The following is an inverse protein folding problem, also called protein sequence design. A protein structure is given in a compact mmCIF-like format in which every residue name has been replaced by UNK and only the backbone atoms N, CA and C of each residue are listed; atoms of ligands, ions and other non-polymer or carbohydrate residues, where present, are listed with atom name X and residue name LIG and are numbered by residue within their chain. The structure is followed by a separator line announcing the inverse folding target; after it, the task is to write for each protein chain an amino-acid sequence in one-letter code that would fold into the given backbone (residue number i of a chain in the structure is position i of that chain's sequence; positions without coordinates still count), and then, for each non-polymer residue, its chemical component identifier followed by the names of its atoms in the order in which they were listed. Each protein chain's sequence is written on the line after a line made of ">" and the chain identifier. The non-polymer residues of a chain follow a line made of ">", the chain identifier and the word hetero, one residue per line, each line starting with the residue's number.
data_IF_790845507413
#
_entry.id   IF_790845507413
#
_cell.length_a   1.000
_cell.length_b   1.000
_cell.length_c   1.000
_cell.angle_alpha   90.00
_cell.angle_beta   90.00
_cell.angle_gamma   90.00
#
_symmetry.space_group_name_H-M   'P 1'
#
loop_
_entity.id
_entity.type
_entity.pdbx_description
1 polymer ?
#
# COMPACT_ATOMS: atom_id res chain seq x y z
N UNK A 1 26.17 16.00 -6.38
CA UNK A 1 26.39 15.32 -5.16
C UNK A 1 27.69 15.95 -5.13
N UNK A 2 28.03 15.83 -3.66
CA UNK A 2 29.31 15.72 -3.02
C UNK A 2 29.66 14.35 -3.79
N UNK A 3 31.46 14.07 -3.81
CA UNK A 3 32.01 12.85 -4.83
C UNK A 3 32.20 11.70 -3.31
N UNK A 4 32.13 12.17 -2.39
CA UNK A 4 32.10 11.27 -1.10
C UNK A 4 30.50 10.51 -1.73
N UNK A 5 29.73 11.65 -1.97
CA UNK A 5 27.76 10.82 -1.63
C UNK A 5 27.54 9.79 -2.87
N UNK A 6 27.93 10.66 -3.95
CA UNK A 6 28.28 9.83 -5.42
C UNK A 6 28.82 8.69 -5.27
N UNK A 7 30.20 7.99 -4.37
CA UNK A 7 30.63 6.90 -3.90
C UNK A 7 29.70 5.71 -3.52
N UNK A 8 28.72 6.51 -2.76
CA UNK A 8 27.90 5.82 -2.17
C UNK A 8 26.90 5.11 -2.23
N UNK A 9 26.21 5.63 -2.97
CA UNK A 9 25.28 5.79 -3.94
C UNK A 9 25.86 4.28 -5.10
N UNK A 10 26.62 4.54 -5.77
CA UNK A 10 27.16 3.70 -6.91
C UNK A 10 27.21 2.22 -6.27
N UNK A 11 27.80 2.27 -5.03
CA UNK A 11 27.87 1.33 -4.01
C UNK A 11 26.73 0.48 -3.94
N UNK A 12 25.58 1.19 -3.14
CA UNK A 12 24.40 0.60 -2.71
C UNK A 12 23.56 0.56 -4.41
N UNK A 13 23.85 1.16 -5.11
CA UNK A 13 22.95 0.69 -6.63
C UNK A 13 24.25 -0.68 -7.13
N UNK A 14 25.10 -0.76 -6.73
CA UNK A 14 25.94 -2.34 -7.58
C UNK A 14 25.58 -3.21 -6.47
N UNK A 15 24.60 -3.30 -5.74
CA UNK A 15 23.95 -4.67 -5.01
C UNK A 15 22.67 -4.32 -5.25
N UNK A 16 22.08 -3.87 -5.88
CA UNK A 16 20.15 -3.12 -5.98
C UNK A 16 19.70 -4.11 -6.80
N UNK A 17 20.44 -4.95 -7.65
CA UNK A 17 19.92 -6.29 -8.08
C UNK A 17 19.42 -7.30 -7.65
N UNK A 18 20.26 -7.69 -6.62
CA UNK A 18 20.15 -9.34 -5.82
C UNK A 18 19.18 -9.01 -4.38
N UNK A 19 19.19 -7.75 -4.10
CA UNK A 19 18.20 -7.05 -3.09
C UNK A 19 16.88 -6.67 -3.70
N UNK A 20 16.87 -6.43 -4.79
CA UNK A 20 15.76 -6.56 -5.67
C UNK A 20 14.55 -7.87 -5.99
N UNK A 21 15.10 -8.69 -6.37
CA UNK A 21 14.72 -10.48 -6.77
C UNK A 21 14.53 -10.57 -5.66
N UNK A 22 14.57 -10.75 -4.45
CA UNK A 22 14.75 -10.82 -3.19
C UNK A 22 13.39 -10.35 -2.37
N UNK A 23 13.10 -9.01 -2.55
CA UNK A 23 11.83 -8.68 -2.03
C UNK A 23 10.86 -8.30 -3.19
N UNK A 24 11.28 -8.87 -4.34
CA UNK A 24 10.14 -8.98 -5.48
C UNK A 24 9.45 -10.26 -5.06
N UNK A 25 10.43 -11.03 -4.42
CA UNK A 25 9.91 -12.55 -4.38
C UNK A 25 8.94 -12.19 -3.20
N UNK A 26 9.42 -11.62 -1.69
CA UNK A 26 8.47 -11.40 -0.93
C UNK A 26 7.74 -10.79 -0.81
N UNK A 27 7.24 -9.82 -1.74
CA UNK A 27 6.06 -9.15 -2.10
C UNK A 27 4.96 -9.77 -3.14
N UNK A 28 5.70 -10.88 -3.70
CA UNK A 28 4.50 -11.74 -4.82
C UNK A 28 4.05 -12.75 -3.56
N UNK A 29 4.74 -13.34 -2.82
CA UNK A 29 4.49 -13.96 -1.77
C UNK A 29 3.30 -13.47 -0.62
N UNK A 30 3.40 -12.24 -0.24
CA UNK A 30 2.75 -11.46 0.75
C UNK A 30 1.22 -11.04 -0.03
N UNK A 31 1.40 -10.32 -1.17
CA UNK A 31 0.62 -10.08 -2.14
C UNK A 31 -0.79 -11.35 -2.79
N UNK A 32 -0.05 -12.48 -3.00
CA UNK A 32 -0.26 -13.40 -3.82
C UNK A 32 -0.23 -13.24 -5.26
N UNK A 33 0.01 -11.97 -5.81
CA UNK A 33 0.49 -11.34 -7.46
C UNK A 33 1.48 -10.59 -6.65
N UNK A 34 2.49 -10.74 -8.25
CA UNK A 34 3.17 -9.42 -8.48
C UNK A 34 2.42 -7.81 -9.16
N UNK A 35 2.24 -6.47 -8.28
CA UNK A 35 1.12 -5.57 -8.61
C UNK A 35 2.18 -5.27 -10.06
N UNK A 36 1.52 -4.65 -11.26
CA UNK A 36 1.70 -4.74 -12.78
C UNK A 36 2.58 -3.20 -12.62
N UNK A 37 2.39 -2.24 -11.50
CA UNK A 37 3.18 -0.98 -11.26
C UNK A 37 4.94 -1.36 -11.16
N UNK A 38 4.95 -2.12 -10.76
CA UNK A 38 6.80 -3.01 -10.69
C UNK A 38 6.87 -3.28 -11.65
N UNK A 39 6.57 -3.77 -12.61
CA UNK A 39 6.95 -3.95 -14.05
C UNK A 39 7.33 -2.48 -15.02
N UNK A 40 6.26 -1.24 -14.53
CA UNK A 40 6.40 -0.51 -15.90
C UNK A 40 7.48 0.10 -14.64
N UNK A 41 7.70 0.25 -13.38
CA UNK A 41 8.95 0.89 -12.66
C UNK A 41 10.13 0.42 -12.81
N UNK A 42 10.25 -1.21 -13.29
CA UNK A 42 11.59 -1.54 -13.68
C UNK A 42 12.36 -1.00 -14.75
N UNK A 43 11.89 -0.16 -15.35
CA UNK A 43 12.21 0.38 -16.53
C UNK A 43 13.25 1.67 -16.25
N UNK A 44 13.07 1.96 -14.93
CA UNK A 44 14.12 2.90 -14.24
C UNK A 44 15.03 2.23 -12.91
N UNK A 45 15.70 1.25 -13.19
CA UNK A 45 16.09 -0.05 -12.00
C UNK A 45 16.75 1.12 -10.54
N UNK A 46 16.51 2.45 -10.42
CA UNK A 46 17.12 3.17 -9.20
C UNK A 46 16.28 3.67 -8.91
N UNK A 47 15.16 3.75 -9.34
CA UNK A 47 13.58 4.51 -8.94
C UNK A 47 12.75 3.32 -8.58
N UNK A 48 13.02 2.04 -9.21
CA UNK A 48 12.15 0.65 -8.76
C UNK A 48 12.83 0.07 -7.69
N UNK A 49 14.24 0.34 -7.16
CA UNK A 49 14.79 -0.26 -5.68
C UNK A 49 14.21 0.50 -4.96
N UNK A 50 14.53 1.95 -4.82
CA UNK A 50 13.59 3.08 -4.10
C UNK A 50 12.86 2.51 -3.74
N UNK A 51 11.58 1.92 -4.44
CA UNK A 51 10.27 2.08 -4.62
C UNK A 51 9.69 1.00 -3.59
N UNK A 52 10.32 -0.25 -4.32
CA UNK A 52 10.06 -1.38 -3.79
C UNK A 52 9.96 -2.07 -2.80
N UNK A 53 11.54 -1.64 -1.77
CA UNK A 53 12.40 -1.39 -0.60
C UNK A 53 10.88 -0.42 0.53
N UNK A 54 10.85 0.81 -0.03
CA UNK A 54 10.17 1.42 0.57
C UNK A 54 9.00 0.72 0.76
N UNK A 55 8.07 0.34 -0.22
CA UNK A 55 6.69 -0.28 -0.65
C UNK A 55 6.72 -1.42 0.61
N UNK A 56 7.92 -2.32 0.55
CA UNK A 56 8.15 -3.57 1.32
C UNK A 56 7.91 -3.51 3.32
N UNK A 57 8.96 -2.29 3.38
CA UNK A 57 8.64 -1.54 4.49
C UNK A 57 7.37 -1.21 5.52
N UNK A 58 7.00 -0.46 4.18
CA UNK A 58 5.76 0.33 4.44
C UNK A 58 4.42 -0.71 4.62
N UNK A 59 4.44 -1.83 3.87
CA UNK A 59 3.30 -2.93 4.04
C UNK A 59 3.45 -3.91 4.58
N UNK A 60 4.51 -4.03 5.42
CA UNK A 60 5.18 -5.01 6.81
C UNK A 60 5.94 -4.17 7.64
N UNK A 61 5.03 -2.88 8.58
CA UNK A 61 5.65 -2.09 9.66
C UNK A 61 6.02 -3.30 10.46
N UNK A 62 7.12 -2.31 11.22
CA UNK A 62 7.37 -3.48 12.67
C UNK A 62 6.52 -3.49 13.80
N UNK A 63 5.76 -2.51 14.06
CA UNK A 63 4.91 -2.18 15.02
C UNK A 63 3.31 -3.16 14.48
N UNK A 64 3.11 -3.26 13.76
CA UNK A 64 1.93 -4.06 13.66
C UNK A 64 1.65 -5.39 12.76
N UNK A 65 0.57 -5.83 13.88
CA UNK A 65 0.98 -7.14 13.19
C UNK A 65 0.78 -7.04 11.19
N UNK A 66 0.88 -8.28 10.51
CA UNK A 66 0.23 -8.43 9.00
C UNK A 66 -1.25 -8.40 9.20
N UNK A 67 -1.94 -8.94 9.67
CA UNK A 67 -2.66 -8.71 9.66
C UNK A 67 -3.07 -7.18 9.95
N UNK A 68 -3.27 -6.14 10.82
CA UNK A 68 -3.74 -5.50 11.05
C UNK A 68 -3.47 -4.32 9.83
N UNK A 69 -2.21 -4.42 9.22
CA UNK A 69 -1.70 -3.71 8.22
C UNK A 69 -2.80 -4.10 7.11
N UNK A 70 -2.49 -5.59 6.60
CA UNK A 70 -3.80 -5.58 5.33
C UNK A 70 -5.18 -5.19 5.84
N UNK A 71 -5.99 -5.28 6.50
CA UNK A 71 -7.25 -4.06 6.91
C UNK A 71 -6.96 -2.76 7.19
N UNK A 72 -5.85 -2.06 7.24
CA UNK A 72 -5.69 -0.40 6.93
C UNK A 72 -5.75 -0.44 5.75
N UNK A 73 -4.60 -1.36 4.99
CA UNK A 73 -4.60 -1.43 3.16
C UNK A 73 -6.13 -1.20 2.51
N UNK A 74 -6.78 -2.20 3.22
CA UNK A 74 -8.36 -2.36 2.42
C UNK A 74 -9.56 -0.84 3.14
N UNK A 75 -9.10 -0.61 4.07
CA UNK A 75 -9.54 0.71 4.48
C UNK A 75 -9.48 2.03 3.40
N UNK A 76 -7.99 1.81 3.48
CA UNK A 76 -7.46 3.01 2.27
C UNK A 76 -7.87 2.63 1.04
N UNK A 77 -7.77 1.55 0.53
CA UNK A 77 -7.74 0.91 -0.71
C UNK A 77 -9.85 1.36 -0.93
N UNK A 78 -10.42 1.13 -0.36
CA UNK A 78 -11.83 1.40 -0.23
C UNK A 78 -12.46 2.59 -0.44
N UNK A 79 -11.87 3.37 0.75
CA UNK A 79 -11.98 5.06 1.00
C UNK A 79 -11.54 6.07 -0.46
N UNK A 80 -10.24 4.94 -1.05
CA UNK A 80 -9.74 5.97 -2.32
C UNK A 80 -10.24 5.42 -3.59
N UNK A 81 -11.17 4.49 -3.51
CA UNK A 81 -11.61 3.87 -4.99
C UNK A 81 -10.87 3.21 -5.63
N UNK A 82 -9.91 2.58 -5.05
CA UNK A 82 -8.55 1.36 -5.33
C UNK A 82 -8.72 0.23 -5.77
N UNK A 83 -10.18 0.30 -6.79
CA UNK A 83 -10.91 -1.53 -6.65
C UNK A 83 -9.73 -2.34 -6.92
N UNK A 84 -8.65 -2.47 -8.10
CA UNK A 84 -7.56 -3.24 -8.32
C UNK A 84 -6.58 -3.26 -6.97
N UNK A 85 -6.63 -2.44 -5.98
CA UNK A 85 -5.80 -2.87 -4.76
C UNK A 85 -6.73 -3.24 -3.76
N UNK A 86 -7.88 -2.76 -3.71
CA UNK A 86 -8.59 -3.37 -2.58
C UNK A 86 -9.12 -5.05 -3.20
N UNK A 87 -8.85 -5.54 -4.27
CA UNK A 87 -8.92 -7.07 -4.94
C UNK A 87 -7.87 -7.33 -4.06
N UNK A 88 -6.55 -6.93 -4.41
CA UNK A 88 -5.23 -7.77 -3.83
C UNK A 88 -4.83 -7.69 -2.29
N UNK A 89 -5.25 -6.73 -1.69
CA UNK A 89 -5.12 -6.75 -0.03
C UNK A 89 -6.34 -7.33 0.26
N UNK A 90 -7.35 -7.39 0.03
CA UNK A 90 -8.32 -8.24 0.16
C UNK A 90 -7.71 -10.01 0.40
N UNK A 91 -7.26 -10.41 -1.17
CA UNK A 91 -6.87 -11.69 -0.63
C UNK A 91 -5.34 -11.78 0.37
N UNK A 92 -4.90 -10.86 0.10
CA UNK A 92 -3.73 -10.62 1.14
C UNK A 92 -4.19 -10.92 2.55
N UNK A 93 -5.32 -10.28 3.10
CA UNK A 93 -5.53 -10.51 4.16
C UNK A 93 -6.24 -11.81 4.51
N UNK A 94 -6.67 -12.16 3.32
CA UNK A 94 -6.87 -13.43 3.70
C UNK A 94 -6.14 -15.07 4.07
N UNK A 95 -4.77 -14.40 3.28
CA UNK A 95 -3.73 -15.23 3.47
C UNK A 95 -3.22 -14.94 5.02
N UNK A 96 -2.92 -14.01 5.63
CA UNK A 96 -3.12 -13.02 7.22
C UNK A 96 -4.01 -14.02 8.11
N UNK A 97 -5.33 -15.03 7.87
CA UNK A 97 -5.75 -15.42 8.23
C UNK A 97 -7.41 -14.39 9.09
N UNK A 98 -7.14 -13.38 8.28
CA UNK A 98 -8.33 -12.56 8.44
C UNK A 98 -9.69 -12.88 8.26
N UNK A 99 -10.94 -13.08 9.11
CA UNK A 99 -11.96 -13.62 8.40
C UNK A 99 -12.85 -12.54 7.39
N UNK A 100 -13.73 -13.04 6.30
CA UNK A 100 -14.77 -12.34 5.98
C UNK A 100 -15.13 -11.24 7.08
N UNK A 101 -15.62 -11.29 7.95
CA UNK A 101 -16.42 -10.28 8.90
C UNK A 101 -15.73 -9.25 9.13
N UNK A 102 -14.33 -9.86 9.84
CA UNK A 102 -13.44 -8.24 10.00
C UNK A 102 -13.48 -7.67 8.68
N UNK A 103 -13.18 -8.45 7.42
CA UNK A 103 -12.70 -7.50 6.26
C UNK A 103 -14.33 -6.44 5.71
N UNK A 104 -15.26 -6.75 6.41
CA UNK A 104 -16.84 -6.68 6.01
C UNK A 104 -17.33 -5.31 6.89
N UNK A 105 -16.66 -5.72 8.34
CA UNK A 105 -15.85 -4.54 9.26
C UNK A 105 -15.60 -3.24 8.81
N UNK A 106 -14.32 -3.98 8.10
CA UNK A 106 -13.61 -2.67 7.71
C UNK A 106 -14.07 -2.19 6.48
N UNK A 107 -14.32 -2.32 5.62
CA UNK A 107 -15.40 -1.90 4.58
C UNK A 107 -16.70 -1.29 4.93
N UNK A 108 -16.77 -1.46 6.25
CA UNK A 108 -18.21 -0.57 6.48
C UNK A 108 -17.71 0.87 7.18
N UNK A 109 -16.34 0.92 7.88
CA UNK A 109 -15.73 1.57 8.78
C UNK A 109 -15.42 2.46 7.36
N UNK A 110 -14.82 2.06 6.37
CA UNK A 110 -14.54 3.19 5.25
C UNK A 110 -15.55 3.54 4.45
N UNK A 111 -16.82 3.27 4.45
CA UNK A 111 -17.64 3.67 3.77
C UNK A 111 -18.41 4.85 4.88
N UNK A 112 -18.28 4.26 6.24
CA UNK A 112 -18.74 5.51 7.49
C UNK A 112 -18.36 6.54 7.10
N UNK A 113 -16.42 6.88 6.71
CA UNK A 113 -15.61 7.79 6.52
C UNK A 113 -15.76 8.16 5.33
N UNK A 114 -16.47 7.27 4.21
CA UNK A 114 -17.02 8.76 3.29
C UNK A 114 -17.63 9.70 3.00
N UNK A 115 -18.98 8.47 3.76
CA UNK A 115 -20.40 9.01 4.11
C UNK A 115 -20.20 10.89 5.19
N UNK A 116 -19.60 10.38 5.98
CA UNK A 116 -19.28 11.43 6.97
C UNK A 116 -18.74 12.88 6.39
N UNK A 117 -17.75 12.45 5.10
CA UNK A 117 -16.81 13.47 4.55
C UNK A 117 -17.38 13.94 3.53
N UNK A 118 -18.26 13.79 3.44
CA UNK A 118 -19.92 14.26 2.17
C UNK A 118 -20.65 15.18 2.86
N UNK A 119 -21.40 14.31 4.06
CA UNK A 119 -21.96 15.03 5.26
C UNK A 119 -21.40 16.42 5.76
N UNK A 120 -20.42 15.93 5.92
CA UNK A 120 -19.75 17.27 6.79
C UNK A 120 -19.10 18.61 5.91
N UNK A 121 -18.90 18.43 4.21
CA UNK A 121 -18.64 19.32 3.32
C UNK A 121 -19.97 19.85 2.95
N UNK A 122 -21.15 18.80 2.53
CA UNK A 122 -22.28 19.88 2.02
C UNK A 122 -23.19 20.31 3.32
N UNK A 123 -23.35 19.94 4.29
CA UNK A 123 -24.33 20.50 5.09
C UNK A 123 -24.06 22.03 5.67
N UNK A 124 -22.37 22.13 5.63
CA UNK A 124 -22.22 23.29 6.20
C UNK A 124 -22.66 24.56 4.73
N UNK A 125 -23.11 24.38 3.10
CA UNK A 125 -23.37 24.65 2.90
C UNK A 125 -25.00 24.92 2.28
N UNK A 126 -25.50 24.40 3.19
CA UNK A 126 -27.25 24.55 2.96
C UNK A 126 -27.36 25.87 4.06
N UNK A 127 -28.37 26.36 3.63
CA UNK A 127 -28.77 27.47 4.03
C UNK A 127 -29.62 27.32 4.97
N UNK A 128 -30.04 28.31 6.21
CA UNK A 128 -31.14 28.20 7.03
C UNK A 128 -32.50 27.89 6.73
N UNK A 129 -33.31 27.23 6.97
CA UNK A 129 -34.85 27.46 6.64
C UNK A 129 -35.51 28.89 7.36
N UNK A 130 -36.43 29.36 5.91
CA UNK A 130 -37.03 30.23 6.14
C UNK A 130 -38.00 30.35 7.45
#
# INVERSE_FOLDING_TARGET
>A
MQEKNQQIVNEFLSHSKEINEDIMADIEKMLGVMPFIFNSLKERPEIFMLATLADYNIGRPKTLSPKTAELIAIAAAAGAGAESCLKVHIKAALNEGVTRDEILDTIMIAAMMGKTKILASALRLLPDPE
#
